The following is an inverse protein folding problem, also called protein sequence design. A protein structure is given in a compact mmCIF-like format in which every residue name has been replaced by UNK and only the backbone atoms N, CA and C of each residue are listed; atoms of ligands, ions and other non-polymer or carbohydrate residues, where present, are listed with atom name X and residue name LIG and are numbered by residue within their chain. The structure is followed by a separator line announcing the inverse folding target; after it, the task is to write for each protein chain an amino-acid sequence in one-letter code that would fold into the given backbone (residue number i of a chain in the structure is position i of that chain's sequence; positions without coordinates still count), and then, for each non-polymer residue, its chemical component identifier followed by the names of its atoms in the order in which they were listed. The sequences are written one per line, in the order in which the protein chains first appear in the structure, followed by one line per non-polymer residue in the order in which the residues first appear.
data_IF_328183643773
#
_entry.id   IF_328183643773
#
_cell.length_a   1.000
_cell.length_b   1.000
_cell.length_c   1.000
_cell.angle_alpha   90.00
_cell.angle_beta   90.00
_cell.angle_gamma   90.00
#
_symmetry.space_group_name_H-M   'P 1'
#
loop_
_entity.id
_entity.type
_entity.pdbx_description
1 polymer ?
#
# COMPACT_ATOMS: atom_id res chain seq x y z
N UNK A 1 -5.05 4.92 -18.18
CA UNK A 1 -4.62 4.44 -16.87
C UNK A 1 -5.49 4.42 -15.43
N UNK A 2 -6.11 3.94 -14.53
CA UNK A 2 -6.64 3.93 -13.42
C UNK A 2 -5.64 4.92 -12.20
N UNK A 3 -5.83 5.54 -11.79
CA UNK A 3 -5.24 6.14 -10.26
C UNK A 3 -5.97 6.25 -9.37
N UNK A 4 -5.09 5.86 -8.51
CA UNK A 4 -5.36 5.26 -7.04
C UNK A 4 -4.66 5.92 -5.91
N UNK A 5 -5.46 6.40 -5.21
CA UNK A 5 -4.68 7.19 -3.74
C UNK A 5 -4.88 6.51 -2.25
N UNK A 6 -3.54 6.19 -2.17
CA UNK A 6 -3.17 5.21 -0.94
C UNK A 6 -3.00 6.49 0.18
N UNK A 7 -3.34 5.74 1.42
CA UNK A 7 -3.10 6.93 2.85
C UNK A 7 -2.13 5.73 3.46
N UNK A 8 -0.96 6.44 3.67
CA UNK A 8 0.56 5.49 3.99
C UNK A 8 0.47 6.59 5.84
N UNK A 9 0.86 5.19 6.73
CA UNK A 9 1.09 5.66 7.87
C UNK A 9 2.61 5.13 8.60
N UNK A 10 3.64 5.30 9.19
CA UNK A 10 4.69 4.71 9.63
C UNK A 10 4.23 4.18 10.66
N UNK A 11 4.76 2.80 10.81
CA UNK A 11 4.41 2.11 11.95
C UNK A 11 5.56 2.46 13.07
N UNK A 12 5.63 2.60 14.29
CA UNK A 12 6.50 2.77 15.12
C UNK A 12 6.95 1.54 15.80
N UNK A 13 5.99 0.33 15.90
CA UNK A 13 6.84 -1.09 16.73
C UNK A 13 7.49 -1.86 15.65
N UNK A 14 7.39 -1.96 14.38
CA UNK A 14 7.54 -2.61 13.22
C UNK A 14 8.99 -1.88 12.53
N UNK A 15 8.38 -0.16 12.70
CA UNK A 15 9.09 1.20 11.69
C UNK A 15 9.39 0.48 10.49
N UNK A 16 8.12 -0.04 9.50
CA UNK A 16 7.23 0.18 8.44
C UNK A 16 6.61 0.98 7.98
N UNK A 17 6.46 1.03 6.66
CA UNK A 17 5.35 2.01 5.73
C UNK A 17 4.34 0.94 5.70
N UNK A 18 3.28 1.17 6.06
CA UNK A 18 1.83 0.47 6.15
C UNK A 18 1.08 1.63 5.07
N UNK A 19 0.78 0.36 4.15
CA UNK A 19 -0.31 1.63 3.10
C UNK A 19 -1.35 0.52 2.78
N UNK A 20 -3.04 1.56 2.22
CA UNK A 20 -4.67 0.73 2.27
C UNK A 20 -5.07 2.14 1.02
N UNK A 21 -5.69 1.42 0.49
CA UNK A 21 -6.81 2.52 -0.47
C UNK A 21 -8.09 2.31 0.18
N UNK A 22 -8.39 3.84 0.28
CA UNK A 22 -9.59 3.80 0.68
C UNK A 22 -10.67 3.15 -0.21
N UNK A 23 -11.82 2.25 0.88
CA UNK A 23 -12.89 1.78 -0.30
C UNK A 23 -12.29 0.68 -1.17
N UNK A 24 -11.54 0.05 -1.20
CA UNK A 24 -11.00 -0.51 -2.03
C UNK A 24 -10.72 -1.82 -1.00
N UNK A 25 -11.33 -3.05 -0.83
CA UNK A 25 -11.17 -3.81 0.21
C UNK A 25 -10.24 -5.10 -0.27
N UNK A 26 -9.27 -4.95 0.76
CA UNK A 26 -7.94 -5.86 0.67
C UNK A 26 -6.73 -5.48 -0.08
N UNK A 27 -6.73 -4.05 -0.60
CA UNK A 27 -5.75 -3.52 -1.13
C UNK A 27 -4.72 -2.82 0.21
N UNK A 28 -4.39 -3.60 1.15
CA UNK A 28 -3.27 -2.74 2.20
C UNK A 28 -1.86 -3.94 1.81
N UNK A 29 -0.76 -2.95 2.07
CA UNK A 29 0.73 -3.70 2.06
C UNK A 29 1.62 -3.11 2.90
N UNK A 30 2.62 -3.02 2.87
CA UNK A 30 3.81 -2.47 4.13
C UNK A 30 4.94 -2.29 2.78
N UNK A 31 5.85 -1.68 3.52
CA UNK A 31 7.25 -1.69 2.75
C UNK A 31 8.38 -1.12 4.33
N UNK A 32 9.28 -1.35 3.87
CA UNK A 32 11.15 -0.63 4.59
C UNK A 32 10.74 0.71 4.08
N UNK A 33 10.90 1.06 2.82
CA UNK A 33 10.50 1.97 1.88
C UNK A 33 9.31 2.68 1.31
N UNK A 34 9.20 4.18 0.94
CA UNK A 34 7.72 4.34 -0.21
C UNK A 34 7.45 3.77 -1.10
N UNK A 35 9.07 3.76 -1.82
CA UNK A 35 9.23 3.22 -3.04
C UNK A 35 9.16 1.14 -2.93
N UNK A 36 8.84 0.47 -1.98
CA UNK A 36 8.73 -0.80 -1.74
C UNK A 36 7.29 -0.86 -1.34
N UNK A 37 6.87 -0.33 -0.60
CA UNK A 37 5.44 0.63 -0.16
C UNK A 37 4.43 0.43 -1.29
N UNK A 38 5.48 1.29 -2.68
CA UNK A 38 4.45 1.23 -3.53
C UNK A 38 4.35 0.54 -4.55
N UNK A 39 5.60 -0.11 -4.84
CA UNK A 39 5.13 -1.77 -5.93
C UNK A 39 4.78 -2.84 -5.41
N UNK A 40 4.18 -2.97 -3.53
CA UNK A 40 3.75 -4.29 -3.35
C UNK A 40 2.44 -3.57 -3.24
N UNK A 41 1.96 -2.26 -3.67
CA UNK A 41 0.72 -2.32 -3.10
C UNK A 41 0.11 -1.89 -4.71
N UNK A 42 0.90 -1.72 -5.88
CA UNK A 42 0.62 -1.90 -7.26
C UNK A 42 0.10 -3.71 -7.32
N UNK A 43 1.57 -4.92 -6.78
CA UNK A 43 1.19 -5.90 -7.05
C UNK A 43 -0.28 -6.73 -6.44
N UNK A 44 -0.56 -5.68 -5.02
CA UNK A 44 -2.14 -6.42 -4.89
C UNK A 44 -3.13 -5.82 -5.55
N UNK A 45 -2.92 -4.49 -5.54
CA UNK A 45 -4.06 -4.14 -6.50
C UNK A 45 -3.87 -4.66 -8.27
N UNK A 46 -3.12 -5.25 -8.70
CA UNK A 46 -3.49 -6.20 -9.97
C UNK A 46 -3.93 -7.28 -9.63
N UNK A 47 -3.62 -7.86 -8.59
CA UNK A 47 -4.67 -8.90 -8.14
C UNK A 47 -5.67 -9.37 -7.77
N UNK A 48 -6.50 -7.96 -7.63
CA UNK A 48 -7.55 -7.20 -7.18
C UNK A 48 -8.69 -6.96 -8.51
N UNK A 49 -7.84 -6.54 -9.40
CA UNK A 49 -8.74 -6.69 -11.02
C UNK A 49 -8.71 -7.32 -11.45
#
# INVERSE_FOLDING_TARGET
MKTFTAIVERDLDTNLYVGYIPGFKGAHSQGETLDELNENLREVIEMLL
#
